data_IF_274303646800
#
_entry.id   IF_274303646800
#
_cell.length_a   1.000
_cell.length_b   1.000
_cell.length_c   1.000
_cell.angle_alpha   90.00
_cell.angle_beta   90.00
_cell.angle_gamma   90.00
#
_symmetry.space_group_name_H-M   'P 1'
#
loop_
_entity.id
_entity.type
_entity.pdbx_description
1 polymer ?
#
# COMPACT_ATOMS: atom_id res chain seq x y z
N UNK A 1 30.30 11.69 -23.10
CA UNK A 1 30.39 13.01 -21.93
C UNK A 1 28.94 12.88 -21.44
N UNK A 2 28.00 13.42 -22.42
CA UNK A 2 26.66 14.16 -21.87
C UNK A 2 26.31 13.02 -22.10
N UNK A 3 25.77 11.61 -22.75
CA UNK A 3 25.33 10.86 -22.56
C UNK A 3 25.68 9.84 -21.23
N UNK A 4 26.77 10.18 -20.66
CA UNK A 4 27.02 9.26 -19.37
C UNK A 4 26.34 9.93 -18.30
N UNK A 5 26.32 11.84 -18.41
CA UNK A 5 25.67 12.32 -17.46
C UNK A 5 23.71 12.58 -17.76
N UNK A 6 23.30 12.31 -19.01
CA UNK A 6 22.16 11.63 -19.00
C UNK A 6 21.59 10.32 -18.57
N UNK A 7 22.77 9.18 -18.58
CA UNK A 7 22.22 7.73 -18.20
C UNK A 7 22.26 7.91 -16.22
N UNK A 8 23.69 8.78 -15.63
CA UNK A 8 23.10 8.71 -14.63
C UNK A 8 22.34 9.31 -13.89
N UNK A 9 21.62 10.93 -14.45
CA UNK A 9 20.34 11.71 -14.05
C UNK A 9 19.22 10.51 -14.36
N UNK A 10 18.81 9.66 -15.22
CA UNK A 10 17.83 9.14 -15.58
C UNK A 10 17.60 7.82 -14.26
N UNK A 11 18.88 7.26 -14.02
CA UNK A 11 19.38 6.42 -12.94
C UNK A 11 18.67 7.17 -11.48
N UNK A 12 19.09 7.98 -11.44
CA UNK A 12 19.08 8.66 -9.90
C UNK A 12 17.57 9.19 -9.71
N UNK A 13 16.58 9.60 -10.92
CA UNK A 13 15.27 9.63 -11.51
C UNK A 13 14.37 8.56 -10.90
N UNK A 14 14.75 7.41 -11.21
CA UNK A 14 14.59 6.03 -11.49
C UNK A 14 14.04 5.39 -9.83
N UNK A 15 15.52 5.60 -9.38
CA UNK A 15 15.49 5.11 -8.17
C UNK A 15 14.50 5.89 -7.03
N UNK A 16 14.61 7.59 -7.26
CA UNK A 16 13.85 8.17 -6.43
C UNK A 16 12.37 8.18 -6.84
N UNK A 17 12.04 7.57 -8.24
CA UNK A 17 10.69 7.85 -8.36
C UNK A 17 10.27 6.51 -7.84
N UNK A 18 10.94 5.38 -7.76
CA UNK A 18 10.59 3.94 -6.73
C UNK A 18 10.61 3.87 -5.61
N UNK A 19 11.85 4.69 -4.85
CA UNK A 19 11.48 4.83 -3.65
C UNK A 19 10.09 5.73 -3.21
N UNK A 20 9.97 6.75 -4.25
CA UNK A 20 8.78 7.43 -3.48
C UNK A 20 7.64 6.55 -3.73
N UNK A 21 7.18 5.80 -4.70
CA UNK A 21 5.86 4.88 -5.10
C UNK A 21 6.24 3.64 -3.91
N UNK A 22 7.78 2.99 -3.18
CA UNK A 22 7.71 2.37 -2.28
C UNK A 22 7.50 2.73 -0.88
N UNK A 23 7.62 4.27 -0.53
CA UNK A 23 7.16 5.05 0.32
C UNK A 23 5.32 5.21 0.45
N UNK A 24 5.07 5.79 -0.33
CA UNK A 24 3.87 5.70 -0.89
C UNK A 24 2.81 4.71 -0.58
N UNK A 25 2.88 3.21 -0.77
CA UNK A 25 2.52 2.35 -1.09
C UNK A 25 2.53 1.56 0.40
N UNK A 26 3.82 1.86 1.32
CA UNK A 26 3.95 1.29 3.01
C UNK A 26 3.08 1.75 3.47
N UNK A 27 2.95 3.25 3.07
CA UNK A 27 2.87 4.30 4.11
C UNK A 27 0.83 3.73 4.08
N UNK A 28 0.35 3.33 3.00
CA UNK A 28 -0.97 3.29 2.83
C UNK A 28 -1.11 1.82 3.37
N UNK A 29 0.02 0.71 3.68
CA UNK A 29 -0.10 -0.32 4.28
C UNK A 29 -0.17 -0.17 5.52
N UNK A 30 0.29 0.42 6.27
CA UNK A 30 0.70 0.65 7.58
C UNK A 30 -0.78 1.41 7.96
N UNK A 31 -1.29 2.61 7.44
CA UNK A 31 -2.73 3.66 7.62
C UNK A 31 -3.60 2.32 7.39
N UNK A 32 -3.82 1.36 6.50
CA UNK A 32 -4.91 0.37 6.71
C UNK A 32 -4.85 -0.52 7.97
N UNK A 33 -3.60 -0.74 7.91
CA UNK A 33 -3.43 -2.42 9.33
C UNK A 33 -3.40 -1.66 10.37
N UNK A 34 -3.02 -0.61 10.60
CA UNK A 34 -3.06 0.52 12.12
C UNK A 34 -4.19 0.82 12.41
N UNK A 35 -4.73 1.66 11.50
CA UNK A 35 -6.16 2.31 11.42
C UNK A 35 -7.70 2.32 11.04
N UNK A 36 -7.36 1.87 9.06
CA UNK A 36 -8.48 1.80 8.69
C UNK A 36 -9.02 0.27 9.28
N UNK A 37 -8.92 -0.69 9.14
CA UNK A 37 -9.39 -1.93 9.28
C UNK A 37 -9.42 -1.82 10.75
N UNK A 38 -8.94 -1.65 11.55
CA UNK A 38 -9.46 -1.46 12.94
C UNK A 38 -10.77 -0.80 13.40
N UNK A 39 -10.71 0.57 12.36
CA UNK A 39 -11.89 0.98 12.75
C UNK A 39 -13.36 0.97 11.66
N UNK A 40 -13.14 0.45 10.72
CA UNK A 40 -13.88 -0.52 9.78
C UNK A 40 -14.67 -2.07 10.61
N UNK A 41 -13.80 -2.65 11.30
CA UNK A 41 -14.14 -3.38 12.53
C UNK A 41 -15.15 -3.17 13.63
N UNK A 42 -14.39 -2.35 14.27
CA UNK A 42 -15.12 -1.47 15.33
C UNK A 42 -16.54 -1.25 15.12
N UNK A 43 -17.11 -0.15 13.20
CA UNK A 43 -18.56 -0.09 13.10
C UNK A 43 -18.99 -1.52 12.67
N UNK A 44 -18.35 -2.85 12.08
CA UNK A 44 -19.38 -3.75 12.26
C UNK A 44 -19.55 -4.36 13.84
N UNK A 45 -18.97 -4.13 14.50
CA UNK A 45 -19.21 -4.77 16.12
C UNK A 45 -20.65 -4.08 16.47
N UNK A 46 -20.17 -2.54 16.39
CA UNK A 46 -20.76 -1.49 16.80
C UNK A 46 -22.63 -1.73 16.25
N UNK A 47 -22.18 -1.61 15.06
CA UNK A 47 -23.73 -1.93 14.01
C UNK A 47 -24.39 -3.22 14.59
N UNK A 48 -23.33 -4.24 14.72
CA UNK A 48 -24.34 -5.56 14.98
C UNK A 48 -24.86 -5.59 16.33
N UNK A 49 -24.12 -4.60 17.33
CA UNK A 49 -24.74 -4.88 18.96
C UNK A 49 -25.71 -3.54 18.66
N UNK A 50 -25.72 -2.78 18.04
CA UNK A 50 -27.10 -1.91 18.10
C UNK A 50 -28.29 -2.46 17.46
N UNK A 51 -27.84 -3.08 16.47
CA UNK A 51 -29.01 -4.37 15.81
C UNK A 51 -29.79 -5.03 16.76
N UNK A 52 -28.93 -5.73 17.61
CA UNK A 52 -29.26 -6.49 18.95
C UNK A 52 -30.00 -6.00 19.77
N UNK A 53 -29.81 -4.58 20.14
CA UNK A 53 -30.23 -3.91 20.73
C UNK A 53 -31.73 -3.28 20.32
N UNK A 54 -31.83 -3.91 19.26
CA UNK A 54 -32.56 -2.75 18.30
C UNK A 54 -32.68 -1.11 17.95
N UNK A 55 -31.81 -1.06 18.03
CA UNK A 55 -31.06 0.37 18.03
C UNK A 55 -31.41 0.86 16.94
N UNK A 56 -30.79 -0.26 15.78
CA UNK A 56 -30.27 -0.06 14.32
C UNK A 56 -31.19 -0.94 13.89
N UNK A 57 -31.34 -0.98 12.53
CA UNK A 57 -31.59 -1.76 11.59
C UNK A 57 -30.71 -2.68 10.60
N UNK A 58 -30.71 -4.04 9.81
CA UNK A 58 -30.22 -4.63 9.99
C UNK A 58 -29.10 -4.07 8.26
N UNK A 59 -29.50 -2.73 7.76
CA UNK A 59 -29.10 -2.44 6.61
C UNK A 59 -27.80 -1.61 7.42
N UNK A 60 -27.90 -1.11 8.48
CA UNK A 60 -26.86 -0.51 9.16
C UNK A 60 -25.46 -1.62 9.33
N UNK A 61 -25.90 -2.72 9.70
CA UNK A 61 -25.29 -4.02 9.38
C UNK A 61 -24.49 -4.26 8.88
N UNK A 62 -25.36 -4.50 7.63
CA UNK A 62 -24.53 -4.77 6.34
C UNK A 62 -23.65 -3.50 5.31
N UNK A 63 -24.05 -2.63 5.81
CA UNK A 63 -23.51 -1.47 4.95
C UNK A 63 -22.05 -1.30 5.97
N UNK A 64 -22.11 -1.30 7.38
CA UNK A 64 -20.65 -1.81 7.62
C UNK A 64 -19.95 -2.52 7.18
N UNK A 65 -20.41 -4.01 7.11
CA UNK A 65 -19.84 -5.18 6.79
C UNK A 65 -18.88 -4.81 5.35
N UNK A 66 -20.00 -4.52 4.19
CA UNK A 66 -19.31 -3.40 3.24
C UNK A 66 -18.30 -2.80 3.09
N UNK A 67 -18.95 -1.76 3.92
CA UNK A 67 -17.41 -0.82 4.11
C UNK A 67 -15.56 -1.72 4.65
N UNK A 68 -16.55 -3.04 5.21
CA UNK A 68 -15.15 -3.87 6.18
C UNK A 68 -14.42 -4.50 4.73
N UNK A 69 -15.21 -5.25 3.77
CA UNK A 69 -14.82 -5.59 2.60
C UNK A 69 -13.94 -4.83 2.11
N UNK A 70 -14.53 -4.16 1.81
CA UNK A 70 -13.99 -3.11 0.99
C UNK A 70 -12.57 -2.63 0.97
N UNK A 71 -12.36 -1.98 2.85
CA UNK A 71 -11.63 -1.77 3.45
C UNK A 71 -10.22 -3.04 3.36
N UNK A 72 -10.50 -3.98 3.06
CA UNK A 72 -10.01 -5.85 2.75
C UNK A 72 -9.56 -5.35 1.93
N UNK A 73 -10.10 -5.27 0.95
CA UNK A 73 -9.72 -5.39 -0.41
C UNK A 73 -8.72 -4.38 -1.25
N UNK A 74 -8.78 -3.18 -0.85
CA UNK A 74 -7.97 -1.86 -0.56
C UNK A 74 -6.70 -2.25 -0.15
N UNK A 75 -6.46 -2.93 0.92
CA UNK A 75 -5.42 -3.37 1.98
C UNK A 75 -4.88 -4.21 1.22
N UNK A 76 -5.29 -5.20 0.23
CA UNK A 76 -4.59 -6.10 -0.21
C UNK A 76 -4.12 -5.59 -1.16
N UNK A 77 -4.49 -4.75 -1.96
CA UNK A 77 -3.89 -3.79 -2.92
C UNK A 77 -2.66 -2.66 -2.93
N UNK A 78 -2.49 -2.28 -1.80
CA UNK A 78 -2.12 -1.70 -1.06
C UNK A 78 -0.83 -2.87 -0.71
N UNK A 79 -0.47 -3.79 -0.29
CA UNK A 79 0.66 -4.55 0.03
C UNK A 79 1.14 -5.04 -1.44
N UNK A 80 0.09 -5.44 -2.53
CA UNK A 80 1.03 -5.50 -3.64
C UNK A 80 1.46 -4.78 -4.52
N UNK A 81 0.74 -3.38 -4.38
CA UNK A 81 2.01 -1.92 -4.89
C UNK A 81 2.73 -2.30 -4.27
N UNK A 82 3.53 -2.30 -2.44
CA UNK A 82 4.24 -2.04 -1.90
C UNK A 82 5.56 -3.10 -2.70
N UNK A 83 4.88 -4.16 -2.42
CA UNK A 83 5.24 -5.61 -2.82
C UNK A 83 6.29 -5.52 -4.31
N UNK A 84 5.43 -4.85 -5.33
CA UNK A 84 6.29 -4.68 -6.51
C UNK A 84 7.14 -3.22 -6.59
N UNK A 85 6.70 -2.51 -5.74
CA UNK A 85 8.09 -1.47 -6.34
C UNK A 85 8.98 -1.95 -4.46
N UNK A 86 8.69 -2.80 -4.17
CA UNK A 86 10.30 -3.19 -3.64
C UNK A 86 10.40 -4.21 -4.57
N UNK A 87 10.38 -5.03 -5.36
CA UNK A 87 10.37 -5.81 -6.71
C UNK A 87 11.63 -4.90 -7.10
N UNK A 88 10.91 -4.08 -7.77
CA UNK A 88 11.35 -2.98 -8.78
C UNK A 88 12.98 -2.39 -7.93
N UNK A 89 12.90 -1.77 -6.75
CA UNK A 89 14.15 -1.34 -5.94
C UNK A 89 15.24 -1.87 -6.13
N UNK A 90 14.66 -3.59 -5.33
CA UNK A 90 15.79 -4.72 -5.67
C UNK A 90 16.82 -4.88 -7.42
N UNK A 91 15.65 -4.68 -7.95
CA UNK A 91 15.86 -5.26 -9.26
C UNK A 91 16.85 -3.67 -9.73
N UNK A 92 16.78 -2.36 -9.21
CA UNK A 92 17.45 -1.52 -9.38
C UNK A 92 18.97 -1.34 -8.89
N UNK A 93 19.01 -1.82 -7.61
CA UNK A 93 20.02 -1.76 -7.39
C UNK A 93 21.27 -3.32 -7.13
N UNK A 94 20.07 -4.41 -7.48
CA UNK A 94 20.71 -5.45 -8.52
C UNK A 94 21.80 -5.29 -9.93
N UNK A 95 21.15 -4.27 -10.76
CA UNK A 95 21.79 -3.81 -11.87
C UNK A 95 22.94 -2.64 -12.21
N UNK A 96 23.00 -1.60 -10.86
CA UNK A 96 23.63 -0.78 -10.01
C UNK A 96 25.06 -1.64 -9.64
N UNK A 97 24.29 -3.05 -8.72
CA UNK A 97 25.71 -3.71 -8.34
C UNK A 97 26.87 -4.37 -9.49
N UNK A 98 25.68 -5.04 -10.62
CA UNK A 98 26.58 -5.11 -11.50
C UNK A 98 26.89 -4.48 -12.36
N UNK A 99 26.58 -3.38 -12.85
CA UNK A 99 27.43 -2.46 -12.86
C UNK A 99 29.03 -1.55 -12.50
N UNK A 100 28.62 -1.37 -11.02
CA UNK A 100 30.13 -1.33 -9.91
C UNK A 100 31.02 -2.88 -9.99
N UNK A 101 30.14 -4.01 -10.09
CA UNK A 101 31.53 -5.21 -10.22
C UNK A 101 32.16 -5.49 -11.58
N UNK A 102 31.96 -4.65 -12.85
CA UNK A 102 32.05 -4.77 -14.34
C UNK A 102 33.72 -4.12 -14.32
N UNK A 103 34.72 -4.78 -14.58
CA UNK A 103 36.23 -4.14 -14.09
C UNK A 103 36.26 -2.86 -15.85
#
# INVERSE_FOLDING_TARGET
>A
RDLRNASELRLRTEIQTTLDQWMTANTEVTSFNQTILPAAQSAVDTATRGFEMGKFNFLDVLDAQRTLISARTQYIQAIAEATDAWVRIERIFGDVDQLTRTP
#
